data_IF_911546147714
#
_entry.id   IF_911546147714
#
_cell.length_a   1.000
_cell.length_b   1.000
_cell.length_c   1.000
_cell.angle_alpha   90.00
_cell.angle_beta   90.00
_cell.angle_gamma   90.00
#
_symmetry.space_group_name_H-M   'P 1'
#
loop_
_entity.id
_entity.type
_entity.pdbx_description
1 polymer ?
#
# COMPACT_ATOMS: atom_id res chain seq x y z
N UNK A 1 10.95 5.64 12.70
CA UNK A 1 10.03 6.05 11.30
C UNK A 1 9.75 4.34 10.74
N UNK A 2 8.57 4.13 10.48
CA UNK A 2 8.93 2.54 9.83
C UNK A 2 7.43 3.06 8.39
N UNK A 3 7.88 2.00 7.39
CA UNK A 3 6.13 2.18 6.76
C UNK A 3 6.06 0.48 6.61
N UNK A 4 4.22 0.31 6.29
CA UNK A 4 4.23 -1.10 6.59
C UNK A 4 2.65 -1.38 5.32
N UNK A 5 2.53 -2.17 5.03
CA UNK A 5 1.43 -2.52 4.85
C UNK A 5 0.16 -2.65 5.59
N UNK A 6 -0.85 -1.90 5.33
CA UNK A 6 -1.97 -2.02 6.34
C UNK A 6 -3.27 -2.83 6.48
N UNK A 7 -3.46 -3.75 6.63
CA UNK A 7 -4.43 -4.51 6.01
C UNK A 7 -5.89 -3.77 6.65
N UNK A 8 -6.08 -2.97 7.36
CA UNK A 8 -7.63 -2.26 7.87
C UNK A 8 -7.67 -1.20 6.70
N UNK A 9 -6.49 -0.78 5.19
CA UNK A 9 -7.03 0.16 4.32
C UNK A 9 -7.87 -0.43 3.29
N UNK A 10 -7.89 1.07 3.40
CA UNK A 10 -9.41 0.74 2.02
C UNK A 10 -9.39 -0.16 0.88
N UNK A 11 -7.58 0.08 0.54
CA UNK A 11 -7.12 -0.69 -1.13
C UNK A 11 -6.90 -2.30 -0.40
N UNK A 12 -7.11 -2.25 0.45
CA UNK A 12 -6.56 -4.29 0.78
C UNK A 12 -8.19 -4.17 0.83
N UNK A 13 -9.30 -3.62 1.58
CA UNK A 13 -10.79 -4.18 1.37
C UNK A 13 -11.64 -4.38 0.24
N UNK A 14 -10.98 -3.37 -0.74
CA UNK A 14 -11.42 -3.74 -2.20
C UNK A 14 -10.72 -4.77 -2.96
N UNK A 15 -9.77 -4.59 -2.69
CA UNK A 15 -8.87 -5.78 -3.90
C UNK A 15 -8.84 -7.42 -2.94
N UNK A 16 -9.25 -7.13 -1.64
CA UNK A 16 -9.53 -8.97 -0.97
C UNK A 16 -8.15 -9.38 -1.02
N UNK A 17 -8.18 -10.71 -1.75
CA UNK A 17 -7.19 -11.80 -1.81
C UNK A 17 -6.34 -11.27 -2.88
N UNK A 18 -6.35 -10.11 -4.03
CA UNK A 18 -5.66 -9.48 -4.80
C UNK A 18 -4.84 -8.62 -4.89
N UNK A 19 -5.19 -8.05 -2.95
CA UNK A 19 -4.45 -6.91 -2.65
C UNK A 19 -2.84 -7.08 -2.73
N UNK A 20 -1.97 -5.76 -3.96
CA UNK A 20 -0.66 -6.37 -4.55
C UNK A 20 0.45 -6.15 -3.60
N UNK A 21 0.10 -6.07 -2.34
CA UNK A 21 0.89 -6.03 -0.99
C UNK A 21 1.16 -7.31 -0.43
N UNK A 22 -0.02 -8.44 -0.62
CA UNK A 22 0.26 -10.01 -0.65
C UNK A 22 1.45 -10.57 -1.46
N UNK A 23 2.20 -11.11 -0.57
CA UNK A 23 3.24 -10.98 -1.31
C UNK A 23 4.28 -12.33 -0.59
N UNK A 24 5.33 -13.03 -1.21
CA UNK A 24 5.99 -14.30 -0.79
C UNK A 24 7.35 -13.01 0.38
N UNK A 25 7.50 -12.00 -0.01
CA UNK A 25 8.24 -10.93 0.38
C UNK A 25 7.79 -10.75 1.49
N UNK A 26 6.65 -10.21 1.92
CA UNK A 26 6.05 -9.97 3.18
C UNK A 26 5.56 -11.09 4.37
N UNK A 27 6.36 -11.33 4.93
CA UNK A 27 6.40 -12.50 5.80
C UNK A 27 4.91 -11.97 7.31
N UNK A 28 5.16 -10.32 7.51
CA UNK A 28 3.70 -10.02 8.08
C UNK A 28 3.13 -9.23 8.10
N UNK A 29 1.75 -9.06 8.24
CA UNK A 29 1.06 -8.34 8.14
C UNK A 29 0.05 -7.38 8.93
N UNK A 30 0.44 -6.29 8.96
CA UNK A 30 -0.14 -5.40 9.93
C UNK A 30 -1.26 -4.75 9.75
N UNK A 31 -1.92 -4.07 11.12
CA UNK A 31 -2.70 -3.28 10.75
C UNK A 31 -3.08 -2.43 12.50
N UNK A 32 -3.85 -1.51 12.52
CA UNK A 32 -3.07 -0.04 13.46
C UNK A 32 -3.42 -1.03 14.86
N UNK A 33 -4.64 -2.00 14.98
CA UNK A 33 -4.39 -3.12 16.61
C UNK A 33 -2.84 -3.71 16.34
N UNK A 34 -2.60 -4.33 15.85
CA UNK A 34 -1.27 -5.45 15.80
C UNK A 34 0.30 -4.15 16.31
N UNK A 35 -0.07 -2.96 15.12
CA UNK A 35 1.02 -2.17 15.27
C UNK A 35 0.75 -1.06 16.72
N UNK A 36 0.25 -1.05 17.38
CA UNK A 36 -0.28 -0.87 18.59
C UNK A 36 0.48 -1.88 19.38
N UNK A 37 -0.01 -3.10 19.25
CA UNK A 37 0.56 -4.24 20.33
C UNK A 37 1.77 -3.91 20.25
N UNK A 38 2.43 -4.25 19.03
CA UNK A 38 3.68 -4.69 18.59
C UNK A 38 5.01 -3.49 19.30
N UNK A 39 4.27 -2.21 19.00
CA UNK A 39 4.85 -1.15 19.93
C UNK A 39 5.08 -1.40 21.78
N UNK A 40 4.17 -1.99 21.66
CA UNK A 40 3.44 -1.40 23.40
C UNK A 40 4.95 -2.59 23.78
N UNK A 41 5.04 -3.86 23.23
CA UNK A 41 5.31 -4.71 23.72
C UNK A 41 7.08 -4.56 23.73
N UNK A 42 7.58 -4.14 22.41
CA UNK A 42 8.68 -3.18 21.76
C UNK A 42 9.29 -2.31 22.88
N UNK A 43 8.59 -1.35 23.89
CA UNK A 43 9.03 -0.57 24.75
C UNK A 43 8.61 0.59 24.09
N UNK A 44 8.36 0.86 22.83
CA UNK A 44 7.64 1.95 21.67
C UNK A 44 6.29 2.95 22.29
N UNK A 45 6.52 4.01 22.23
CA UNK A 45 5.01 4.75 22.11
C UNK A 45 4.93 5.23 20.42
N UNK A 46 3.43 5.41 19.80
CA UNK A 46 3.04 5.86 18.87
C UNK A 46 2.63 7.14 18.87
N UNK A 47 3.36 7.95 17.86
CA UNK A 47 3.25 9.67 17.95
C UNK A 47 2.73 9.85 16.55
N UNK A 48 2.33 9.21 15.76
CA UNK A 48 1.96 9.55 14.26
C UNK A 48 1.60 7.93 13.70
N UNK A 49 0.24 7.94 13.15
CA UNK A 49 0.01 6.63 12.28
C UNK A 49 -0.96 6.97 11.04
N UNK A 50 -0.55 6.98 9.99
CA UNK A 50 -1.03 7.94 8.83
C UNK A 50 -1.53 6.64 7.68
N UNK A 51 -1.85 6.82 6.62
CA UNK A 51 -2.12 6.35 5.40
C UNK A 51 -0.63 6.70 4.81
N UNK A 52 -0.03 6.45 4.31
CA UNK A 52 1.09 6.36 3.01
C UNK A 52 1.11 6.80 1.44
N UNK A 53 1.24 8.01 1.25
CA UNK A 53 0.75 8.50 0.18
C UNK A 53 2.00 7.80 -1.11
N UNK A 54 2.21 7.09 -2.01
CA UNK A 54 3.03 6.45 -2.87
C UNK A 54 2.61 6.96 -4.60
N UNK A 55 3.75 7.71 -5.19
CA UNK A 55 3.98 8.47 -6.09
C UNK A 55 4.44 6.93 -6.94
N UNK A 56 3.65 6.43 -8.33
CA UNK A 56 3.82 5.59 -8.78
C UNK A 56 3.61 6.17 -10.19
N UNK A 57 4.29 5.61 -11.26
CA UNK A 57 3.47 5.92 -12.78
C UNK A 57 2.68 5.38 -13.45
N UNK A 58 2.21 6.04 -14.51
CA UNK A 58 0.60 4.91 -14.66
C UNK A 58 1.52 3.68 -15.74
N UNK A 59 2.60 3.43 -16.60
CA UNK A 59 3.12 2.48 -16.31
C UNK A 59 3.24 1.23 -15.49
N UNK A 60 3.59 1.51 -14.16
CA UNK A 60 3.75 0.56 -12.92
C UNK A 60 2.48 0.14 -12.60
N UNK A 61 1.38 1.12 -12.55
CA UNK A 61 -0.21 0.67 -12.38
C UNK A 61 -0.58 -0.29 -13.26
N UNK A 62 -0.11 -0.07 -14.56
CA UNK A 62 -0.98 -1.10 -15.37
C UNK A 62 -0.16 -2.51 -15.38
N UNK A 63 1.30 -2.14 -15.12
CA UNK A 63 2.35 -4.03 -14.73
C UNK A 63 1.67 -4.05 -12.99
N UNK A 64 0.73 -3.51 -12.59
CA UNK A 64 0.73 -3.70 -10.93
C UNK A 64 -1.02 -4.82 -11.05
N UNK A 65 -2.04 -4.14 -12.14
CA UNK A 65 -3.01 -4.06 -12.77
C UNK A 65 -3.54 -5.97 -13.54
N UNK A 66 -2.54 -5.82 -14.55
CA UNK A 66 -1.91 -7.03 -15.06
C UNK A 66 -1.84 -8.40 -13.82
N UNK A 67 -1.16 -8.10 -12.97
CA UNK A 67 -0.19 -9.02 -12.04
C UNK A 67 -1.61 -9.21 -10.98
N UNK A 68 -1.98 -8.07 -10.51
CA UNK A 68 -3.44 -8.18 -9.63
C UNK A 68 -4.87 -7.86 -10.13
N UNK A 69 -5.72 -8.33 -11.02
CA UNK A 69 -6.32 -7.91 -11.74
C UNK A 69 -7.39 -7.71 -10.85
N UNK A 70 -8.06 -6.21 -11.08
CA UNK A 70 -9.54 -6.36 -10.31
C UNK A 70 -10.10 -5.42 -11.75
N UNK A 71 -11.55 -6.31 -11.91
CA UNK A 71 -12.34 -6.13 -12.41
C UNK A 71 -12.80 -5.07 -13.47
N UNK A 72 -12.66 -4.56 -14.43
CA UNK A 72 -12.93 -3.28 -15.01
C UNK A 72 -11.32 -2.35 -14.48
N UNK A 73 -10.54 -2.27 -14.39
CA UNK A 73 -8.99 -1.56 -13.87
C UNK A 73 -8.34 -1.78 -14.72
N UNK A 74 -8.22 -3.77 -15.07
CA UNK A 74 -7.12 -3.83 -16.10
C UNK A 74 -7.36 -3.94 -17.62
N UNK A 75 -9.23 -3.87 -17.67
CA UNK A 75 -9.24 -3.16 -19.71
C UNK A 75 -8.80 -2.05 -19.10
N UNK A 76 -9.22 -0.91 -17.97
CA UNK A 76 -9.01 0.23 -18.41
C UNK A 76 -7.19 1.22 -18.64
N UNK A 77 -5.93 0.55 -17.42
CA UNK A 77 -4.96 0.48 -17.51
C UNK A 77 -4.04 -0.24 -18.66
N UNK A 78 -5.09 -1.06 -19.63
CA UNK A 78 -4.60 -1.65 -20.98
C UNK A 78 -4.41 -0.52 -21.87
N UNK A 79 -5.62 0.15 -21.81
CA UNK A 79 -6.12 1.39 -23.08
C UNK A 79 -4.69 2.00 -22.77
N UNK A 80 -4.89 2.62 -21.78
CA UNK A 80 -3.80 3.76 -20.54
C UNK A 80 -2.60 3.52 -21.02
N UNK A 81 -1.89 2.43 -21.18
CA UNK A 81 -0.63 2.02 -21.08
C UNK A 81 -0.49 2.18 -22.78
N UNK A 82 -0.81 2.20 -24.33
CA UNK A 82 -0.96 2.46 -24.77
C UNK A 82 -0.46 3.89 -25.58
N UNK A 83 -0.92 4.75 -24.66
CA UNK A 83 -0.66 5.94 -24.84
C UNK A 83 0.81 6.71 -24.38
N UNK A 84 1.63 6.95 -25.33
CA UNK A 84 3.03 6.74 -24.27
C UNK A 84 3.67 7.97 -23.84
N UNK A 85 2.73 9.06 -24.43
CA UNK A 85 2.48 10.70 -23.15
C UNK A 85 2.54 10.45 -22.08
N UNK A 86 1.16 9.15 -21.43
CA UNK A 86 0.46 9.33 -20.34
C UNK A 86 1.87 8.43 -19.61
N UNK A 87 2.36 7.60 -19.96
CA UNK A 87 3.13 6.71 -19.71
C UNK A 87 3.76 6.82 -17.86
N UNK A 88 4.52 7.70 -17.97
CA UNK A 88 5.43 8.63 -17.36
C UNK A 88 4.67 9.56 -16.49
N UNK A 89 3.21 9.83 -16.48
CA UNK A 89 2.89 10.75 -15.57
C UNK A 89 2.65 9.89 -14.11
N UNK A 90 3.25 10.56 -13.02
CA UNK A 90 3.44 10.12 -11.69
C UNK A 90 2.05 10.72 -10.85
N UNK A 91 1.62 9.63 -10.78
CA UNK A 91 0.50 9.90 -9.63
C UNK A 91 0.20 9.29 -8.11
N UNK A 92 -0.05 10.10 -6.96
CA UNK A 92 0.24 10.22 -5.66
C UNK A 92 -1.19 9.25 -5.51
N UNK A 93 -0.86 7.91 -4.74
CA UNK A 93 -1.35 6.65 -4.60
C UNK A 93 -1.89 6.26 -3.33
N UNK A 94 -2.71 6.22 -2.49
CA UNK A 94 -3.15 5.14 -1.13
C UNK A 94 -3.21 3.93 -1.72
N UNK A 95 -1.65 2.98 -1.88
CA UNK A 95 -2.07 1.49 -2.22
C UNK A 95 -2.09 0.36 -0.88
N UNK A 96 -2.38 1.44 0.43
CA UNK A 96 -2.95 0.36 1.72
C UNK A 96 -1.48 0.36 2.43
N UNK A 97 -0.43 1.41 2.26
CA UNK A 97 0.13 1.30 3.22
C UNK A 97 -0.34 2.34 3.89
N UNK A 98 1.00 2.23 5.50
CA UNK A 98 0.80 3.71 6.41
C UNK A 98 2.49 3.84 7.32
N UNK A 99 2.34 4.76 7.38
CA UNK A 99 3.79 5.71 7.96
C UNK A 99 3.00 5.55 9.38
N UNK A 100 4.50 5.42 10.07
CA UNK A 100 3.91 5.03 11.30
C UNK A 100 5.07 5.62 11.74
N UNK A 101 5.44 6.65 12.76
CA UNK A 101 6.25 6.95 13.88
C UNK A 101 6.26 7.10 15.33
N UNK A 102 7.42 6.66 16.04
CA UNK A 102 7.32 5.76 17.09
C UNK A 102 8.56 6.43 17.63
N UNK A 103 8.41 6.62 18.93
CA UNK A 103 9.35 6.69 20.39
C UNK A 103 9.88 6.08 21.01
N UNK A 104 10.75 5.52 21.31
CA UNK A 104 11.08 4.93 22.53
C UNK A 104 10.53 5.45 23.72
N UNK A 105 9.63 4.56 24.91
CA UNK A 105 9.56 5.09 26.13
C UNK A 105 10.72 5.05 27.01
N UNK A 106 11.00 6.29 27.96
CA UNK A 106 11.75 6.74 28.41
C UNK A 106 11.59 5.98 29.87
#
# INVERSE_FOLDING_TARGET
MITTPNTDSITRKIMGSKWSHYKLEHVYYFNKKSIYESAKRAGFEIIEFKPFWKVLTLSYLSHVFKKYPLKGANEIFSILEKIPIINNIKIPLLIGESLIILKAKD
#
